data_IF_895380960085
#
_entry.id   IF_895380960085
#
_cell.length_a   1.000
_cell.length_b   1.000
_cell.length_c   1.000
_cell.angle_alpha   90.00
_cell.angle_beta   90.00
_cell.angle_gamma   90.00
#
_symmetry.space_group_name_H-M   'P 1'
#
loop_
_entity.id
_entity.type
_entity.pdbx_description
1 polymer ?
#
# COMPACT_ATOMS: atom_id res chain seq x y z
N UNK A 1 -77.06 -36.77 4.65
CA UNK A 1 -78.12 -35.56 4.15
C UNK A 1 -77.97 -34.90 3.55
N UNK A 2 -77.94 -35.03 1.67
CA UNK A 2 -77.46 -34.91 0.51
C UNK A 2 -76.39 -35.00 -0.22
N UNK A 3 -75.49 -35.82 -0.91
CA UNK A 3 -76.59 -35.88 -2.58
C UNK A 3 -75.36 -34.95 -3.40
N UNK A 4 -75.30 -35.16 -4.30
CA UNK A 4 -74.62 -36.42 -5.28
C UNK A 4 -73.49 -36.02 -6.07
N UNK A 5 -72.45 -37.15 -6.31
CA UNK A 5 -71.23 -36.99 -7.57
C UNK A 5 -71.93 -38.23 -8.27
N UNK A 6 -71.85 -37.81 -9.69
CA UNK A 6 -72.13 -39.08 -11.09
C UNK A 6 -71.17 -37.64 -11.87
N UNK A 7 -70.32 -39.00 -12.13
CA UNK A 7 -69.42 -38.71 -13.37
C UNK A 7 -70.51 -39.16 -14.33
N UNK A 8 -69.93 -38.31 -15.29
CA UNK A 8 -70.37 -39.39 -17.59
C UNK A 8 -69.32 -38.80 -18.03
N UNK A 9 -68.51 -39.42 -18.72
CA UNK A 9 -67.83 -39.18 -20.33
C UNK A 9 -68.68 -39.51 -21.50
N UNK A 10 -68.18 -39.05 -22.49
CA UNK A 10 -68.37 -39.84 -23.87
C UNK A 10 -68.19 -38.91 -24.41
N UNK A 11 -66.93 -39.00 -25.33
CA UNK A 11 -66.51 -40.10 -26.56
C UNK A 11 -67.93 -39.89 -27.51
N UNK A 12 -68.01 -39.45 -28.60
CA UNK A 12 -66.00 -40.17 -30.13
C UNK A 12 -66.97 -39.51 -31.34
N UNK A 13 -66.05 -38.96 -31.80
CA UNK A 13 -66.52 -39.13 -33.45
C UNK A 13 -64.83 -38.78 -34.27
N UNK A 14 -65.14 -39.39 -35.01
CA UNK A 14 -63.13 -40.09 -36.10
C UNK A 14 -63.14 -38.95 -37.29
N UNK A 15 -62.27 -38.96 -38.01
CA UNK A 15 -60.97 -39.71 -38.92
C UNK A 15 -60.54 -39.08 -39.53
N UNK A 16 -59.19 -39.43 -39.69
CA UNK A 16 -58.17 -39.75 -40.26
C UNK A 16 -57.94 -38.65 -41.74
N UNK A 17 -57.13 -37.57 -42.00
CA UNK A 17 -56.23 -37.44 -43.58
C UNK A 17 -54.96 -37.26 -43.42
N UNK A 18 -54.30 -37.66 -43.61
CA UNK A 18 -52.75 -37.67 -44.07
C UNK A 18 -52.61 -36.80 -45.20
N UNK A 19 -51.72 -35.72 -45.07
CA UNK A 19 -50.83 -35.78 -46.60
C UNK A 19 -49.36 -34.70 -46.30
N UNK A 20 -48.76 -35.50 -46.91
CA UNK A 20 -46.91 -34.85 -46.80
C UNK A 20 -47.05 -34.11 -48.24
N UNK A 21 -45.97 -32.73 -48.00
CA UNK A 21 -44.93 -32.34 -49.30
C UNK A 21 -45.10 -31.02 -49.63
N UNK A 22 -44.29 -30.26 -49.41
CA UNK A 22 -43.17 -29.59 -50.12
C UNK A 22 -43.77 -27.62 -50.74
N UNK A 23 -42.45 -27.41 -50.59
CA UNK A 23 -41.58 -26.00 -50.98
C UNK A 23 -41.86 -24.77 -50.74
N UNK A 24 -41.47 -23.65 -50.47
CA UNK A 24 -40.57 -22.55 -50.91
C UNK A 24 -41.69 -22.04 -50.36
N UNK A 25 -40.71 -20.84 -49.76
CA UNK A 25 -40.51 -19.47 -50.03
C UNK A 25 -39.95 -18.79 -48.66
N UNK A 26 -38.69 -18.52 -48.56
CA UNK A 26 -37.55 -18.38 -47.34
C UNK A 26 -37.69 -16.43 -47.24
N UNK A 27 -38.58 -16.72 -45.71
CA UNK A 27 -38.56 -14.85 -45.39
C UNK A 27 -37.31 -14.33 -44.97
N UNK A 28 -36.76 -13.34 -45.23
CA UNK A 28 -35.49 -12.67 -44.86
C UNK A 28 -35.71 -12.40 -43.69
N UNK A 29 -35.30 -12.95 -42.44
CA UNK A 29 -35.00 -12.66 -41.34
C UNK A 29 -33.91 -12.01 -40.97
N UNK A 30 -32.80 -11.87 -41.43
CA UNK A 30 -31.25 -11.55 -41.37
C UNK A 30 -31.30 -9.80 -41.43
N UNK A 31 -31.96 -9.50 -42.45
CA UNK A 31 -31.80 -7.43 -42.17
C UNK A 31 -31.71 -6.88 -41.30
N UNK A 32 -33.42 -7.10 -40.11
CA UNK A 32 -33.10 -6.20 -39.40
C UNK A 32 -32.48 -6.44 -37.83
N UNK A 33 -31.73 -6.96 -38.05
CA UNK A 33 -30.93 -7.55 -36.78
C UNK A 33 -29.39 -7.07 -36.75
N UNK A 34 -28.86 -6.30 -38.28
CA UNK A 34 -27.94 -5.84 -38.60
C UNK A 34 -27.67 -4.16 -38.28
N UNK A 35 -29.21 -3.91 -38.87
CA UNK A 35 -29.45 -2.19 -38.94
C UNK A 35 -28.89 -1.57 -37.44
N UNK A 36 -29.49 -2.42 -36.54
CA UNK A 36 -30.12 -1.94 -34.88
C UNK A 36 -28.47 -2.22 -34.49
N UNK A 37 -28.03 -3.45 -34.81
CA UNK A 37 -26.24 -3.65 -33.63
C UNK A 37 -25.02 -2.65 -34.81
N UNK A 38 -25.19 -2.09 -36.09
CA UNK A 38 -25.16 -1.03 -36.89
C UNK A 38 -25.31 0.37 -36.34
N UNK A 39 -25.93 0.75 -35.65
CA UNK A 39 -26.77 1.99 -34.49
C UNK A 39 -26.21 1.74 -33.70
N UNK A 40 -25.89 1.00 -32.92
CA UNK A 40 -25.87 0.70 -31.34
C UNK A 40 -24.16 0.69 -31.44
N UNK A 41 -23.05 0.15 -32.54
CA UNK A 41 -21.56 0.12 -32.78
C UNK A 41 -21.45 1.33 -32.73
N UNK A 42 -22.21 2.17 -33.92
CA UNK A 42 -21.68 3.55 -34.34
C UNK A 42 -22.15 4.57 -33.11
N UNK A 43 -23.21 4.12 -32.30
CA UNK A 43 -23.44 5.21 -30.66
C UNK A 43 -22.13 4.79 -29.93
N UNK A 44 -21.46 4.02 -29.60
CA UNK A 44 -20.86 3.15 -28.69
C UNK A 44 -19.24 4.20 -28.78
N UNK A 45 -19.09 4.06 -30.74
CA UNK A 45 -18.27 4.77 -30.97
C UNK A 45 -18.21 6.31 -31.52
N UNK A 46 -19.41 6.97 -30.87
CA UNK A 46 -19.26 8.26 -30.86
C UNK A 46 -19.32 8.58 -29.53
N UNK A 47 -19.61 7.98 -28.13
CA UNK A 47 -19.60 7.47 -27.29
C UNK A 47 -18.12 7.78 -26.97
N UNK A 48 -17.04 6.97 -27.10
CA UNK A 48 -15.75 6.88 -27.20
C UNK A 48 -15.17 7.61 -27.67
N UNK A 49 -15.34 8.43 -28.21
CA UNK A 49 -14.27 9.44 -29.08
C UNK A 49 -14.89 10.90 -27.66
N UNK A 50 -16.20 10.71 -27.82
CA UNK A 50 -16.81 12.03 -26.60
C UNK A 50 -16.25 12.16 -25.43
N UNK A 51 -15.40 10.35 -24.88
CA UNK A 51 -15.00 10.12 -23.78
C UNK A 51 -13.61 10.49 -23.70
N UNK A 52 -13.07 9.85 -24.94
CA UNK A 52 -11.79 10.76 -25.02
C UNK A 52 -11.48 12.02 -24.85
N UNK A 53 -12.50 12.53 -25.50
CA UNK A 53 -12.13 14.03 -25.81
C UNK A 53 -12.46 14.52 -24.44
N UNK A 54 -13.37 14.45 -23.86
CA UNK A 54 -13.58 14.77 -22.42
C UNK A 54 -12.31 14.23 -21.49
N UNK A 55 -11.80 13.30 -21.52
CA UNK A 55 -10.48 12.78 -20.68
C UNK A 55 -9.38 13.94 -20.80
N UNK A 56 -8.88 13.73 -22.54
CA UNK A 56 -7.91 14.96 -22.82
C UNK A 56 -7.98 16.49 -22.69
N UNK A 57 -9.41 16.96 -22.58
CA UNK A 57 -9.23 18.53 -22.19
C UNK A 57 -9.40 17.88 -20.85
N UNK A 58 -9.61 17.28 -19.88
CA UNK A 58 -9.24 17.05 -18.33
C UNK A 58 -8.04 17.14 -18.32
N UNK A 59 -6.70 16.17 -18.78
CA UNK A 59 -6.08 16.24 -19.00
C UNK A 59 -4.97 17.45 -19.33
N UNK A 60 -5.71 17.97 -20.54
CA UNK A 60 -5.29 19.53 -20.70
C UNK A 60 -5.30 20.50 -19.39
N UNK A 61 -6.53 20.42 -19.12
CA UNK A 61 -7.09 21.74 -18.06
C UNK A 61 -5.87 21.19 -16.83
N UNK A 62 -5.47 20.07 -16.49
CA UNK A 62 -5.17 19.56 -15.29
C UNK A 62 -3.20 20.32 -15.25
N UNK A 63 -3.09 19.77 -16.61
CA UNK A 63 -1.67 20.32 -16.99
C UNK A 63 -1.28 22.14 -17.05
N UNK A 64 -2.47 22.50 -17.74
CA UNK A 64 -2.65 23.79 -17.92
C UNK A 64 -2.46 24.46 -16.46
N UNK A 65 -3.20 23.94 -15.45
CA UNK A 65 -3.14 23.98 -14.05
C UNK A 65 -2.04 24.27 -13.22
N UNK A 66 -1.07 22.95 -13.45
CA UNK A 66 -0.02 23.09 -13.21
C UNK A 66 1.18 23.76 -13.54
N UNK A 67 1.03 24.02 -15.12
CA UNK A 67 2.02 24.79 -15.78
C UNK A 67 1.81 26.81 -15.01
N UNK A 68 0.56 26.99 -14.95
CA UNK A 68 0.02 28.48 -13.97
C UNK A 68 0.50 28.29 -12.41
N UNK A 69 0.98 27.30 -11.76
CA UNK A 69 1.01 26.41 -10.46
C UNK A 69 3.01 27.01 -10.84
N UNK A 70 3.50 26.45 -11.78
CA UNK A 70 4.96 26.24 -11.94
C UNK A 70 5.41 27.87 -12.18
N UNK A 71 4.68 28.64 -12.91
CA UNK A 71 4.89 29.79 -13.33
C UNK A 71 4.93 30.51 -12.52
N UNK A 72 3.73 30.39 -11.25
CA UNK A 72 3.66 30.81 -9.91
C UNK A 72 4.99 31.07 -9.22
N UNK A 73 5.20 29.97 -9.26
CA UNK A 73 6.34 29.23 -8.03
C UNK A 73 7.25 30.35 -9.08
N UNK A 74 7.82 29.56 -10.32
CA UNK A 74 8.81 30.42 -10.96
C UNK A 74 9.09 31.82 -10.53
N UNK A 75 7.60 32.41 -10.50
CA UNK A 75 7.66 33.87 -10.17
C UNK A 75 8.57 34.37 -8.57
N UNK A 76 7.93 33.36 -7.83
CA UNK A 76 8.27 33.29 -6.31
C UNK A 76 9.95 33.24 -6.13
N UNK A 77 10.40 32.47 -6.84
CA UNK A 77 11.51 31.63 -7.02
C UNK A 77 12.51 33.22 -7.53
N UNK A 78 11.89 34.02 -8.56
CA UNK A 78 12.54 34.55 -9.29
C UNK A 78 12.44 36.20 -8.88
N UNK A 79 11.91 36.12 -7.74
CA UNK A 79 12.15 37.23 -6.83
C UNK A 79 13.59 37.02 -6.56
N UNK A 80 14.40 38.17 -6.45
CA UNK A 80 15.72 38.13 -6.16
C UNK A 80 15.61 38.10 -4.88
N UNK A 81 16.02 36.75 -4.31
CA UNK A 81 16.41 36.34 -3.27
C UNK A 81 18.14 36.79 -3.38
N UNK A 82 18.18 37.72 -2.53
CA UNK A 82 19.48 38.50 -2.15
C UNK A 82 19.83 37.15 -1.34
N UNK A 83 20.87 36.61 -2.32
CA UNK A 83 21.92 35.32 -1.34
C UNK A 83 23.57 35.67 -2.94
N UNK A 84 24.02 36.97 -2.27
CA UNK A 84 25.05 36.84 -2.50
C UNK A 84 25.73 38.39 -1.78
N UNK A 85 25.18 38.27 -0.22
CA UNK A 85 26.26 39.41 0.73
C UNK A 85 26.87 38.44 1.57
N UNK A 86 28.60 38.57 1.43
CA UNK A 86 29.37 38.82 3.05
C UNK A 86 28.29 39.37 3.91
N UNK A 87 28.74 39.09 5.00
CA UNK A 87 27.67 39.39 6.38
C UNK A 87 27.31 40.49 6.44
N UNK A 88 26.69 41.64 5.49
CA UNK A 88 25.83 42.62 6.09
C UNK A 88 26.18 42.53 7.59
N UNK A 89 26.60 43.42 8.70
CA UNK A 89 26.54 44.00 9.27
C UNK A 89 24.59 43.83 10.08
N UNK A 90 24.95 42.89 10.47
CA UNK A 90 23.33 42.65 11.57
C UNK A 90 23.21 44.11 12.34
N UNK A 91 22.70 44.70 11.83
CA UNK A 91 22.11 46.48 12.20
C UNK A 91 21.89 45.89 13.56
N UNK A 92 22.05 46.54 14.63
CA UNK A 92 22.40 46.06 16.24
C UNK A 92 20.93 46.15 16.98
N UNK A 93 20.25 45.03 16.84
CA UNK A 93 19.54 44.90 17.90
C UNK A 93 20.55 45.00 19.06
N UNK A 94 20.74 46.09 19.99
CA UNK A 94 21.71 46.61 20.70
C UNK A 94 20.75 45.86 22.31
N UNK A 95 20.99 44.19 22.32
CA UNK A 95 20.28 43.71 23.08
C UNK A 95 21.28 43.84 24.26
N UNK A 96 20.29 44.76 25.13
CA UNK A 96 21.09 45.06 27.49
C UNK A 96 21.95 43.55 27.11
N UNK A 97 23.18 43.86 27.59
CA UNK A 97 23.71 42.80 28.21
C UNK A 97 23.11 41.61 29.37
N UNK A 98 21.94 42.14 30.10
CA UNK A 98 20.98 42.11 30.72
C UNK A 98 20.05 41.17 30.29
N UNK A 99 19.95 41.26 28.86
CA UNK A 99 18.75 40.42 28.39
C UNK A 99 19.36 39.33 27.62
N UNK A 100 21.47 39.48 27.24
CA UNK A 100 21.49 38.55 27.03
C UNK A 100 21.90 37.49 28.13
N UNK A 101 22.25 37.83 29.18
CA UNK A 101 22.13 36.85 30.45
C UNK A 101 20.95 36.09 31.01
N UNK A 102 19.79 36.79 30.69
CA UNK A 102 18.63 36.10 30.62
C UNK A 102 17.98 34.84 29.65
N UNK A 103 18.26 35.30 28.53
CA UNK A 103 18.48 34.40 28.08
C UNK A 103 19.03 33.00 27.78
N UNK A 104 20.48 33.40 28.26
CA UNK A 104 21.07 32.68 28.28
C UNK A 104 21.05 31.53 29.63
N UNK A 105 20.11 32.08 30.88
CA UNK A 105 19.95 31.42 32.21
C UNK A 105 18.43 30.52 31.50
N UNK A 106 17.80 30.87 30.99
CA UNK A 106 16.57 30.45 30.22
C UNK A 106 17.08 29.17 29.78
N UNK A 107 18.20 29.37 28.91
CA UNK A 107 18.50 28.88 28.05
C UNK A 107 19.23 26.79 28.67
N UNK A 108 19.38 27.46 29.79
CA UNK A 108 19.91 26.75 30.76
C UNK A 108 18.96 25.55 31.92
N UNK A 109 18.33 26.66 31.95
CA UNK A 109 16.71 25.76 32.88
C UNK A 109 16.04 24.92 31.34
N UNK A 110 15.54 25.49 30.66
CA UNK A 110 15.35 24.35 29.32
C UNK A 110 15.93 23.45 29.39
N UNK A 111 17.83 23.24 29.34
CA UNK A 111 18.01 22.06 29.17
C UNK A 111 18.10 20.92 30.06
N UNK A 112 17.99 21.81 31.51
CA UNK A 112 17.62 20.84 32.88
C UNK A 112 16.45 20.22 32.39
N UNK A 113 15.26 20.62 31.87
CA UNK A 113 14.24 19.96 31.89
C UNK A 113 14.06 19.25 30.83
N UNK A 114 14.94 19.48 30.16
CA UNK A 114 14.97 18.60 28.54
C UNK A 114 15.33 17.25 28.29
N UNK A 115 14.73 16.35 27.71
CA UNK A 115 15.03 15.10 27.05
C UNK A 115 16.73 14.81 27.09
N UNK A 116 17.62 13.93 27.02
CA UNK A 116 18.98 13.62 26.11
C UNK A 116 19.21 13.96 25.27
N UNK A 117 18.22 14.03 23.85
CA UNK A 117 17.96 14.16 22.47
C UNK A 117 17.91 16.00 22.51
N UNK A 118 17.00 16.54 23.15
CA UNK A 118 16.84 18.11 22.97
C UNK A 118 17.88 18.80 23.81
N UNK A 119 18.81 17.98 24.54
CA UNK A 119 19.70 18.76 25.67
C UNK A 119 20.79 18.42 24.06
N UNK A 120 21.23 17.64 23.78
CA UNK A 120 22.18 17.99 22.40
C UNK A 120 21.66 19.10 21.52
N UNK A 121 20.47 18.98 21.37
CA UNK A 121 19.74 20.01 20.16
C UNK A 121 19.90 21.45 20.75
N UNK A 122 19.93 21.63 21.93
CA UNK A 122 19.88 23.12 22.18
C UNK A 122 21.56 23.72 22.51
N UNK A 123 22.13 22.54 22.76
CA UNK A 123 23.87 22.69 22.60
C UNK A 123 24.28 23.13 21.48
N UNK A 124 23.42 23.01 19.85
CA UNK A 124 23.81 23.62 18.94
C UNK A 124 23.59 24.98 18.61
N UNK A 125 22.79 25.35 19.46
CA UNK A 125 22.96 26.61 19.65
C UNK A 125 24.11 27.82 19.80
N UNK A 126 25.04 27.05 20.87
CA UNK A 126 26.46 27.37 21.17
C UNK A 126 27.33 28.03 20.11
N UNK A 127 27.96 29.05 20.44
CA UNK A 127 28.93 29.50 18.97
C UNK A 127 29.98 28.72 18.93
N UNK A 128 30.26 28.21 18.09
CA UNK A 128 31.25 27.66 16.93
C UNK A 128 33.12 27.95 17.68
N UNK A 129 33.25 28.73 18.15
CA UNK A 129 34.42 29.39 19.06
C UNK A 129 34.45 28.42 20.35
N UNK A 130 33.07 27.88 20.41
CA UNK A 130 33.56 27.34 21.96
C UNK A 130 33.73 25.27 21.37
N UNK A 131 34.89 24.99 22.65
CA UNK A 131 35.44 24.03 22.20
C UNK A 131 33.87 23.14 22.89
N UNK A 132 34.54 21.56 23.00
CA UNK A 132 33.38 20.50 23.43
C UNK A 132 33.41 20.79 24.95
N UNK A 133 34.46 21.10 25.76
CA UNK A 133 34.89 20.77 27.63
C UNK A 133 34.28 22.50 27.34
N UNK A 134 33.97 23.39 27.12
CA UNK A 134 33.70 24.38 27.38
C UNK A 134 32.12 24.37 27.42
N UNK A 135 31.70 24.06 26.68
CA UNK A 135 30.30 23.40 26.49
C UNK A 135 29.41 22.45 27.63
N UNK A 136 30.26 21.59 27.23
CA UNK A 136 30.19 20.72 28.66
C UNK A 136 29.93 21.59 30.23
N UNK A 137 31.02 21.83 30.51
CA UNK A 137 31.22 22.83 31.57
C UNK A 137 30.04 23.50 32.32
N UNK A 138 29.58 25.17 30.61
CA UNK A 138 28.53 25.82 30.87
C UNK A 138 27.47 24.84 30.91
N UNK A 139 27.27 23.71 30.76
CA UNK A 139 25.79 23.00 30.75
C UNK A 139 25.70 22.36 31.87
N UNK A 140 27.14 21.86 32.53
CA UNK A 140 26.73 20.61 33.18
C UNK A 140 26.74 19.33 32.88
N UNK A 141 26.78 19.02 31.59
CA UNK A 141 26.83 17.77 30.78
C UNK A 141 28.29 16.69 30.34
N UNK A 142 27.96 16.14 30.07
CA UNK A 142 29.03 15.32 29.19
C UNK A 142 29.71 16.21 28.37
N UNK A 143 31.33 15.55 28.30
CA UNK A 143 31.69 16.05 26.94
C UNK A 143 31.29 14.90 25.85
N UNK A 144 31.30 14.00 26.29
CA UNK A 144 30.42 13.16 24.83
C UNK A 144 29.41 13.52 24.16
N UNK A 145 28.20 14.21 24.91
CA UNK A 145 27.01 14.65 24.10
C UNK A 145 27.55 16.41 23.80
N UNK A 146 28.34 17.17 24.59
CA UNK A 146 29.18 18.00 23.94
C UNK A 146 29.59 17.74 22.43
N UNK A 147 30.38 16.67 22.18
CA UNK A 147 31.22 16.15 21.13
C UNK A 147 30.15 15.84 20.22
N UNK A 148 29.08 14.89 20.14
CA UNK A 148 27.61 15.00 19.61
C UNK A 148 26.83 16.02 19.33
N UNK A 149 26.77 17.07 19.79
CA UNK A 149 26.10 18.24 19.23
C UNK A 149 26.97 18.97 18.71
N UNK A 150 27.96 19.22 18.76
CA UNK A 150 29.07 19.78 17.66
C UNK A 150 29.25 19.26 16.32
N UNK A 151 29.52 17.54 16.51
CA UNK A 151 28.76 17.01 15.03
C UNK A 151 27.82 17.11 14.92
N UNK A 152 26.43 17.32 15.32
CA UNK A 152 25.19 17.30 14.71
C UNK A 152 25.19 18.54 13.78
N UNK A 153 26.00 19.77 14.93
CA UNK A 153 25.73 21.12 14.26
C UNK A 153 26.78 21.21 12.69
N UNK A 154 27.66 20.73 12.51
CA UNK A 154 28.56 20.51 11.45
C UNK A 154 27.82 19.74 10.27
N UNK A 155 27.10 18.95 10.94
CA UNK A 155 26.48 17.70 9.99
C UNK A 155 24.81 18.27 9.45
N UNK A 156 24.17 19.05 9.95
CA UNK A 156 22.95 18.94 9.56
C UNK A 156 22.51 20.77 10.08
N UNK A 157 23.12 22.06 11.03
CA UNK A 157 22.69 23.23 11.15
C UNK A 157 22.29 22.95 12.53
N UNK A 158 21.76 24.43 12.97
CA UNK A 158 21.68 24.91 14.29
C UNK A 158 19.96 23.95 14.72
N UNK A 159 20.07 23.58 15.62
CA UNK A 159 18.32 22.87 16.18
C UNK A 159 18.22 21.69 15.54
N UNK A 160 19.26 20.98 14.66
CA UNK A 160 18.62 19.88 14.06
C UNK A 160 18.76 19.08 15.07
N UNK A 161 17.51 17.75 14.61
CA UNK A 161 17.01 16.65 14.91
C UNK A 161 17.87 15.75 15.09
N UNK A 162 18.19 15.31 16.39
CA UNK A 162 18.96 13.38 16.56
C UNK A 162 18.34 12.55 15.75
N UNK A 163 18.57 12.15 14.77
CA UNK A 163 17.85 10.93 13.78
C UNK A 163 18.58 9.65 14.70
N UNK A 164 17.99 9.16 15.57
CA UNK A 164 18.84 7.91 16.12
C UNK A 164 19.29 6.77 15.40
N UNK A 165 20.22 6.81 15.02
CA UNK A 165 21.29 5.93 14.07
C UNK A 165 20.98 4.80 15.11
N UNK A 166 20.39 4.52 16.45
CA UNK A 166 19.95 3.19 16.72
C UNK A 166 18.68 2.74 16.56
N UNK A 167 18.00 3.35 15.45
CA UNK A 167 16.98 3.12 14.85
C UNK A 167 16.82 2.38 13.89
N UNK A 168 15.56 0.85 13.50
CA UNK A 168 16.25 -0.05 12.27
C UNK A 168 15.78 1.15 11.76
N UNK A 169 17.39 1.58 10.46
CA UNK A 169 16.86 2.22 9.03
C UNK A 169 15.76 1.72 8.22
N UNK A 170 15.13 2.17 7.28
CA UNK A 170 13.69 1.81 6.90
C UNK A 170 14.87 1.08 5.81
N UNK A 171 14.04 -0.36 5.32
CA UNK A 171 14.76 -1.13 4.45
C UNK A 171 14.73 -0.09 3.07
N UNK A 172 15.68 -0.01 2.20
CA UNK A 172 15.22 0.25 0.57
C UNK A 172 13.96 -0.30 0.26
N UNK A 173 13.07 0.59 -0.71
CA UNK A 173 11.94 0.72 -1.27
C UNK A 173 11.90 -0.86 -2.23
N UNK A 174 12.89 -0.81 -2.68
CA UNK A 174 13.78 -1.84 -3.86
C UNK A 174 13.36 -3.04 -2.94
N UNK A 175 14.08 -3.71 -1.89
CA UNK A 175 14.01 -4.85 -1.11
C UNK A 175 12.35 -4.86 -0.80
N UNK A 176 11.69 -3.98 -0.35
CA UNK A 176 10.42 -4.15 0.28
C UNK A 176 9.41 -4.36 -0.65
N UNK A 177 9.64 -4.47 -2.02
CA UNK A 177 8.62 -4.94 -3.30
C UNK A 177 10.03 -6.16 -3.63
N UNK A 178 10.78 -6.60 -3.02
CA UNK A 178 11.02 -7.40 -3.96
C UNK A 178 10.79 -8.58 -2.89
N UNK A 179 10.48 -8.40 -1.49
CA UNK A 179 10.05 -9.21 -0.50
C UNK A 179 8.64 -9.50 -0.21
N UNK A 180 7.72 -8.77 -1.09
CA UNK A 180 6.58 -8.77 -1.47
C UNK A 180 6.12 -9.63 -2.50
N UNK A 181 7.27 -9.60 -3.32
CA UNK A 181 6.96 -10.25 -4.94
C UNK A 181 6.97 -12.01 -4.86
N UNK A 182 8.32 -11.98 -3.73
CA UNK A 182 8.47 -13.10 -2.82
C UNK A 182 7.73 -13.73 -2.56
N UNK A 183 7.23 -12.91 -1.34
CA UNK A 183 5.63 -13.78 -0.82
C UNK A 183 4.36 -14.01 -1.88
N UNK A 184 4.49 -13.19 -2.90
CA UNK A 184 3.56 -13.55 -3.78
C UNK A 184 3.57 -14.38 -4.96
N UNK A 185 5.07 -14.94 -4.96
CA UNK A 185 5.44 -15.84 -6.00
C UNK A 185 4.57 -17.36 -5.36
N UNK A 186 4.05 -17.93 -6.61
CA UNK A 186 3.47 -19.74 -6.80
C UNK A 186 4.51 -20.68 -6.19
N UNK A 187 6.06 -20.61 -5.90
CA UNK A 187 6.77 -21.00 -5.54
C UNK A 187 6.78 -21.13 -3.99
N UNK A 188 6.27 -20.08 -3.50
CA UNK A 188 6.51 -20.09 -1.88
C UNK A 188 5.12 -19.56 -1.17
N UNK A 189 4.13 -19.21 -1.92
CA UNK A 189 2.78 -19.16 -1.58
C UNK A 189 1.64 -20.02 -3.05
N UNK A 190 0.76 -20.26 -1.86
CA UNK A 190 -0.66 -20.42 -3.17
C UNK A 190 -1.77 -19.70 -3.15
N UNK A 191 -2.61 -19.44 -4.05
CA UNK A 191 -3.68 -18.70 -3.93
C UNK A 191 -4.82 -19.92 -3.83
N UNK A 192 -5.80 -19.73 -2.80
CA UNK A 192 -7.14 -20.40 -2.90
C UNK A 192 -8.05 -20.49 -4.01
N UNK A 193 -8.25 -21.49 -4.52
CA UNK A 193 -9.54 -21.65 -5.45
C UNK A 193 -11.41 -20.67 -4.78
N UNK A 194 -11.36 -20.59 -3.51
CA UNK A 194 -12.38 -20.05 -2.95
C UNK A 194 -12.57 -18.97 -3.28
N UNK A 195 -13.58 -18.55 -4.03
CA UNK A 195 -14.10 -17.51 -4.50
C UNK A 195 -14.80 -16.75 -3.60
N UNK A 196 -15.17 -16.93 -1.79
CA UNK A 196 -15.25 -16.85 -0.50
C UNK A 196 -13.88 -16.23 0.15
N UNK A 197 -12.67 -16.72 -0.07
CA UNK A 197 -11.58 -16.44 1.05
C UNK A 197 -11.12 -15.06 -0.39
N UNK A 198 -11.15 -14.16 0.26
CA UNK A 198 -10.91 -12.87 -0.85
C UNK A 198 -11.00 -11.64 0.49
N UNK A 199 -10.13 -10.86 0.05
CA UNK A 199 -9.80 -9.39 1.10
C UNK A 199 -9.81 -8.53 0.30
N UNK A 200 -10.92 -7.51 0.35
CA UNK A 200 -10.74 -6.09 0.08
C UNK A 200 -10.10 -5.25 0.63
N UNK A 201 -8.53 -5.20 0.02
CA UNK A 201 -8.05 -3.96 0.67
C UNK A 201 -8.36 -2.62 0.17
N UNK A 202 -8.41 -1.57 0.91
CA UNK A 202 -8.92 -0.32 1.23
C UNK A 202 -7.47 0.25 0.51
N UNK A 203 -7.51 1.43 -0.29
CA UNK A 203 -8.35 2.14 -1.00
C UNK A 203 -8.94 1.11 -2.69
N UNK A 204 -8.50 0.07 -2.44
CA UNK A 204 -8.87 -0.51 -3.95
C UNK A 204 -10.15 -1.24 -3.74
N UNK A 205 -10.95 -1.77 -4.50
CA UNK A 205 -12.33 -2.34 -4.76
C UNK A 205 -12.24 -3.61 -5.32
N UNK A 206 -10.93 -3.82 -5.04
CA UNK A 206 -10.68 -5.33 -6.41
C UNK A 206 -10.81 -6.01 -5.20
N UNK A 207 -11.57 -7.44 -5.37
CA UNK A 207 -11.07 -8.72 -4.51
C UNK A 207 -9.69 -9.05 -4.54
N UNK A 208 -8.68 -8.98 -3.84
CA UNK A 208 -7.86 -9.91 -3.92
C UNK A 208 -7.12 -11.45 -3.20
N UNK A 209 -7.64 -12.69 -3.99
CA UNK A 209 -7.81 -13.60 -3.71
C UNK A 209 -6.80 -13.79 -2.56
N UNK A 210 -7.01 -14.74 -1.32
CA UNK A 210 -5.82 -15.36 0.17
C UNK A 210 -5.11 -16.33 -0.84
N UNK A 211 -3.95 -15.68 -0.26
CA UNK A 211 -2.78 -16.66 -0.19
C UNK A 211 -2.29 -17.48 1.08
N UNK A 212 -2.16 -18.56 0.94
CA UNK A 212 -1.07 -19.53 1.78
C UNK A 212 0.26 -19.83 1.32
N UNK A 213 1.24 -19.58 2.62
CA UNK A 213 2.52 -20.21 2.76
C UNK A 213 2.08 -21.70 2.68
N UNK A 214 3.15 -22.09 1.85
CA UNK A 214 3.74 -23.58 1.97
C UNK A 214 4.32 -23.72 2.88
N UNK A 215 5.60 -23.09 3.25
CA UNK A 215 6.00 -23.13 4.40
C UNK A 215 5.55 -22.21 5.45
N UNK A 216 6.52 -22.51 6.67
CA UNK A 216 6.50 -21.85 7.93
C UNK A 216 7.50 -20.62 7.95
N UNK A 217 7.43 -19.25 8.47
CA UNK A 217 8.00 -17.68 8.00
C UNK A 217 9.56 -18.27 8.60
N UNK A 218 9.59 -18.97 9.29
CA UNK A 218 11.07 -19.21 9.70
C UNK A 218 11.76 -19.75 8.24
N UNK A 219 11.12 -20.83 7.40
CA UNK A 219 11.70 -21.65 6.49
C UNK A 219 11.73 -20.96 5.02
N UNK A 220 10.82 -20.38 5.12
CA UNK A 220 10.79 -19.29 3.95
C UNK A 220 11.87 -18.17 4.05
N UNK A 221 11.98 -17.61 5.48
CA UNK A 221 13.00 -16.92 5.33
C UNK A 221 14.56 -16.91 5.05
N UNK A 222 14.76 -18.46 5.34
CA UNK A 222 15.62 -19.11 4.66
C UNK A 222 16.13 -19.60 3.39
N UNK A 223 14.80 -19.86 3.00
CA UNK A 223 14.74 -19.91 1.45
C UNK A 223 14.72 -18.63 0.50
N UNK A 224 14.29 -17.77 1.05
CA UNK A 224 14.59 -16.24 0.17
C UNK A 224 16.00 -15.83 0.73
N UNK A 225 16.42 -15.82 2.05
CA UNK A 225 18.00 -15.73 2.21
C UNK A 225 18.83 -16.26 1.27
N UNK A 226 18.80 -17.85 0.72
CA UNK A 226 19.54 -18.88 -0.29
C UNK A 226 19.41 -18.14 -2.07
N UNK A 227 18.05 -17.74 -2.02
CA UNK A 227 18.14 -16.87 -3.21
C UNK A 227 18.66 -15.39 -3.59
N UNK A 228 18.62 -15.36 -2.62
CA UNK A 228 19.17 -13.60 -2.31
C UNK A 228 20.14 -13.44 -1.16
N UNK A 229 21.36 -14.27 -1.47
CA UNK A 229 22.46 -14.01 -0.42
C UNK A 229 23.25 -12.45 0.13
N UNK A 230 22.55 -11.87 -0.76
CA UNK A 230 23.26 -10.06 -0.86
C UNK A 230 22.28 -9.38 0.37
N UNK A 231 20.79 -9.48 0.17
CA UNK A 231 20.18 -8.95 1.37
C UNK A 231 20.04 -9.83 2.69
N UNK A 232 20.75 -8.56 3.28
CA UNK A 232 20.30 -9.00 4.77
C UNK A 232 19.24 -8.06 5.52
N UNK A 233 18.18 -9.20 5.43
CA UNK A 233 16.85 -8.99 6.63
C UNK A 233 16.98 -9.80 7.87
N UNK A 234 16.25 -9.02 8.78
CA UNK A 234 16.06 -9.21 10.07
C UNK A 234 14.83 -10.03 9.87
N UNK A 235 14.58 -11.51 10.97
CA UNK A 235 13.18 -11.73 10.85
C UNK A 235 12.34 -11.20 10.80
N UNK A 236 12.02 -10.37 12.39
CA UNK A 236 10.68 -9.54 12.80
C UNK A 236 10.68 -8.90 11.43
N UNK A 237 11.44 -8.34 11.07
CA UNK A 237 11.14 -6.94 9.95
C UNK A 237 10.81 -7.43 8.38
N UNK A 238 11.06 -8.99 8.27
CA UNK A 238 10.75 -10.05 7.00
C UNK A 238 8.51 -10.49 7.35
N UNK A 239 8.45 -10.97 8.40
CA UNK A 239 7.57 -10.97 9.07
C UNK A 239 6.98 -9.63 8.98
N UNK A 240 7.37 -8.30 9.38
CA UNK A 240 6.38 -7.04 9.01
C UNK A 240 6.25 -6.83 7.49
N UNK A 241 6.77 -7.11 6.48
CA UNK A 241 6.91 -7.08 5.17
C UNK A 241 5.65 -7.87 4.60
N UNK A 242 5.20 -9.07 5.37
CA UNK A 242 4.23 -9.67 4.69
C UNK A 242 2.85 -8.96 4.24
N UNK A 243 2.34 -9.07 3.36
CA UNK A 243 1.09 -8.86 2.97
C UNK A 243 -0.34 -9.39 3.48
N UNK A 244 -0.75 -8.85 4.01
CA UNK A 244 -2.36 -9.20 4.66
C UNK A 244 -3.16 -10.60 4.21
N UNK A 245 -3.01 -10.65 2.84
CA UNK A 245 -3.75 -11.83 2.13
C UNK A 245 -2.70 -12.60 1.71
N UNK A 246 -1.66 -12.39 2.50
CA UNK A 246 -0.75 -13.62 3.12
C UNK A 246 -0.45 -14.28 4.19
N UNK A 247 -1.50 -15.53 4.60
CA UNK A 247 -0.79 -16.35 5.74
C UNK A 247 0.03 -17.48 5.89
N UNK A 248 0.10 -17.69 7.12
CA UNK A 248 0.39 -19.01 7.44
C UNK A 248 -0.36 -19.85 7.70
N UNK A 249 -0.35 -21.44 7.05
CA UNK A 249 -0.97 -22.36 7.35
C UNK A 249 -2.55 -22.23 6.24
N UNK A 250 -2.66 -23.02 5.19
CA UNK A 250 -3.72 -24.18 4.97
C UNK A 250 -4.48 -24.68 6.22
N UNK A 251 -5.82 -24.36 6.55
CA UNK A 251 -6.30 -25.34 7.50
C UNK A 251 -6.95 -26.40 7.38
N UNK A 252 -6.22 -27.27 6.12
CA UNK A 252 -6.96 -28.53 5.68
C UNK A 252 -5.89 -29.74 5.28
N UNK A 253 -4.74 -29.62 5.55
CA UNK A 253 -3.84 -30.87 5.25
C UNK A 253 -3.44 -32.14 6.30
N UNK A 254 -4.25 -31.27 7.39
CA UNK A 254 -4.39 -32.58 8.58
C UNK A 254 -5.60 -32.37 9.62
N UNK A 255 -6.65 -32.32 9.17
CA UNK A 255 -7.86 -31.91 9.72
C UNK A 255 -7.22 -33.60 11.23
N UNK A 256 -7.13 -33.63 12.11
CA UNK A 256 -7.01 -34.19 13.45
C UNK A 256 -8.23 -34.44 14.34
N UNK A 257 -9.45 -33.90 13.37
CA UNK A 257 -10.88 -34.39 14.20
C UNK A 257 -11.01 -35.53 14.24
N UNK A 258 -12.43 -36.22 14.94
CA UNK A 258 -12.41 -37.20 15.25
C UNK A 258 -12.88 -37.88 13.69
N UNK A 259 -14.07 -36.21 13.31
CA UNK A 259 -14.73 -36.90 11.83
C UNK A 259 -13.85 -37.19 10.78
N UNK A 260 -12.91 -36.59 10.36
CA UNK A 260 -12.07 -36.61 9.14
C UNK A 260 -11.43 -37.46 9.09
N UNK A 261 -10.43 -37.95 10.41
CA UNK A 261 -10.19 -39.05 11.18
C UNK A 261 -10.83 -40.42 10.99
N UNK A 262 -11.84 -40.71 11.16
CA UNK A 262 -13.15 -41.64 11.16
C UNK A 262 -13.38 -41.97 9.53
N UNK A 263 -13.46 -40.43 8.64
CA UNK A 263 -13.84 -40.87 7.28
C UNK A 263 -12.48 -41.38 6.23
N UNK A 264 -11.18 -40.98 6.64
CA UNK A 264 -9.84 -41.87 6.28
C UNK A 264 -9.84 -42.96 6.71
N UNK A 265 -9.86 -43.86 7.75
CA UNK A 265 -10.06 -44.95 8.68
C UNK A 265 -10.97 -45.72 7.19
N UNK A 266 -12.22 -45.26 7.63
CA UNK A 266 -12.95 -46.32 6.95
C UNK A 266 -13.05 -46.47 5.32
N UNK A 267 -12.45 -45.15 4.28
CA UNK A 267 -11.75 -45.35 2.86
C UNK A 267 -10.89 -46.03 2.89
N UNK A 268 -9.75 -46.43 4.33
CA UNK A 268 -8.63 -47.45 4.25
C UNK A 268 -8.94 -48.32 4.42
N UNK A 269 -9.91 -49.28 5.16
CA UNK A 269 -10.73 -50.30 5.51
C UNK A 269 -11.49 -50.73 4.27
N UNK A 270 -12.21 -49.86 3.50
CA UNK A 270 -12.42 -49.92 1.98
C UNK A 270 -12.15 -50.67 0.62
N UNK A 271 -10.22 -50.03 0.64
CA UNK A 271 -9.57 -50.49 0.16
C UNK A 271 -8.69 -51.65 0.32
N UNK A 272 -8.79 -51.58 1.46
CA UNK A 272 -7.84 -53.02 1.46
C UNK A 272 -8.32 -53.98 1.86
N UNK A 273 -9.45 -54.36 0.90
CA UNK A 273 -10.25 -55.65 0.56
C UNK A 273 -9.10 -56.33 -0.09
N UNK A 274 -8.56 -57.85 0.21
CA UNK A 274 -7.82 -58.22 -0.74
C UNK A 274 -8.82 -59.08 -2.07
#
# INVERSE_FOLDING_TARGET
MDIDNIEENDSSDHSDINLDNDLNSPLDYDNVHSEQDDAKMKLNQRCDILFCSRKTNQISDSVNEAYLKLKEWSNILLQPSHRSKQPDTLSSLDLSMDETVWILQHLRDLFAISSEHEQKRLMTMMPSTWGRDRIAKWFGSTPHQARQSIKLKSDAGIFSSFEDQRGNKPLDNEVQLMVHNFYTSDEVSRETSCKKQVIHPQPSRDPIPLRFLHLTIGETLEQFKTMYPTIKIGRSKFFALRPVWVRERTPHENCLCIHHSNADLLLQASNSSP
#
